data_IF_756413161656
#
_entry.id   IF_756413161656
#
_cell.length_a   1.000
_cell.length_b   1.000
_cell.length_c   1.000
_cell.angle_alpha   90.00
_cell.angle_beta   90.00
_cell.angle_gamma   90.00
#
_symmetry.space_group_name_H-M   'P 1'
#
loop_
_entity.id
_entity.type
_entity.pdbx_description
1 polymer ?
#
# COMPACT_ATOMS: atom_id res chain seq x y z
N UNK A 1 -7.37 13.51 19.86
CA UNK A 1 -7.90 13.20 18.81
C UNK A 1 -6.80 12.99 17.48
N UNK A 2 -6.79 13.99 16.95
CA UNK A 2 -5.80 13.83 16.15
C UNK A 2 -4.23 13.19 16.07
N UNK A 3 -3.45 13.34 17.21
CA UNK A 3 -2.49 12.50 17.61
C UNK A 3 -2.70 11.26 17.84
N UNK A 4 -4.22 10.40 18.06
CA UNK A 4 -4.50 8.89 18.16
C UNK A 4 -4.71 8.94 16.76
N UNK A 5 -5.20 9.69 15.87
CA UNK A 5 -5.73 9.13 14.85
C UNK A 5 -4.39 8.74 13.98
N UNK A 6 -3.54 9.85 14.24
CA UNK A 6 -2.09 9.91 13.20
C UNK A 6 -1.38 8.78 13.47
N UNK A 7 -1.34 8.33 15.37
CA UNK A 7 -1.12 6.86 15.89
C UNK A 7 -1.20 5.63 15.05
N UNK A 8 -2.74 5.75 14.95
CA UNK A 8 -3.10 4.42 14.35
C UNK A 8 -2.79 4.20 12.97
N UNK A 9 -2.89 5.98 12.09
CA UNK A 9 -2.29 5.90 10.87
C UNK A 9 -0.57 5.54 10.61
N UNK A 10 0.05 5.64 11.30
CA UNK A 10 1.05 5.33 11.32
C UNK A 10 1.25 3.40 11.49
N UNK A 11 0.08 2.93 12.70
CA UNK A 11 0.44 1.57 12.56
C UNK A 11 -0.16 0.70 11.43
N UNK A 12 -1.08 0.92 10.57
CA UNK A 12 -1.74 0.84 9.89
C UNK A 12 -1.16 0.73 8.34
N UNK A 13 -0.32 1.86 8.20
CA UNK A 13 0.41 1.88 7.09
C UNK A 13 1.83 1.45 7.67
N UNK A 14 2.29 1.46 8.57
CA UNK A 14 3.83 0.30 8.86
C UNK A 14 3.56 -1.16 8.56
N UNK A 15 2.12 -1.69 9.27
CA UNK A 15 2.23 -3.09 8.95
C UNK A 15 1.77 -3.12 8.02
N UNK A 16 1.14 -2.42 7.04
CA UNK A 16 0.84 -3.25 5.16
C UNK A 16 2.12 -2.66 4.05
N UNK A 17 2.33 -1.74 4.30
CA UNK A 17 2.78 -1.06 3.55
C UNK A 17 4.69 -1.07 3.21
N UNK A 18 4.93 -1.11 4.58
CA UNK A 18 6.50 -1.12 5.17
C UNK A 18 7.30 -2.63 5.71
N UNK A 19 5.93 -3.07 6.56
CA UNK A 19 6.53 -4.61 6.61
C UNK A 19 5.60 -5.99 5.84
N UNK A 20 4.86 -5.34 5.03
CA UNK A 20 4.42 -6.22 4.22
C UNK A 20 3.29 -7.43 5.04
N UNK A 21 3.01 -7.31 6.32
CA UNK A 21 2.08 -8.04 7.17
C UNK A 21 0.60 -8.00 7.05
N UNK A 22 0.47 -8.57 5.39
CA UNK A 22 -0.61 -8.72 5.16
C UNK A 22 -1.72 -9.88 5.82
N UNK A 23 -1.44 -10.34 6.83
CA UNK A 23 -2.07 -10.87 7.88
C UNK A 23 -2.56 -10.53 8.78
N UNK A 24 -1.76 -9.66 9.25
CA UNK A 24 -1.84 -8.73 10.18
C UNK A 24 -2.76 -7.45 9.87
N UNK A 25 -2.59 -7.04 9.15
CA UNK A 25 -2.84 -5.80 8.44
C UNK A 25 -4.59 -5.17 8.69
N UNK A 26 -5.11 -6.38 8.74
CA UNK A 26 -6.75 -6.37 9.21
C UNK A 26 -6.89 -6.09 10.52
N UNK A 27 -6.26 -6.26 11.33
CA UNK A 27 -6.65 -6.19 12.66
C UNK A 27 -6.32 -4.45 13.02
N UNK A 28 -6.06 -3.59 12.01
CA UNK A 28 -6.23 -2.16 12.30
C UNK A 28 -7.53 -1.67 11.51
N UNK A 29 -8.31 -2.81 11.27
CA UNK A 29 -9.86 -2.61 10.92
C UNK A 29 -10.84 -3.24 11.93
N UNK A 30 -11.90 -2.17 12.10
CA UNK A 30 -12.84 -2.59 12.91
C UNK A 30 -13.59 -4.14 12.34
N UNK A 31 -13.94 -4.74 13.45
CA UNK A 31 -15.24 -6.20 12.54
C UNK A 31 -16.06 -5.85 11.57
N UNK A 32 -17.01 -4.44 12.02
CA UNK A 32 -17.94 -4.27 10.89
C UNK A 32 -17.01 -3.25 9.67
N UNK A 33 -15.82 -3.09 9.27
CA UNK A 33 -15.46 -2.28 8.81
C UNK A 33 -16.25 -1.90 7.25
N UNK A 34 -16.36 -1.03 6.25
CA UNK A 34 -16.77 -0.91 4.87
C UNK A 34 -15.72 -0.77 4.20
N UNK A 35 -14.87 -1.61 3.38
CA UNK A 35 -14.04 -1.13 2.72
C UNK A 35 -14.45 -1.05 1.34
N UNK A 36 -14.30 -0.20 0.33
CA UNK A 36 -14.92 0.24 -0.60
C UNK A 36 -13.42 0.47 -1.92
N UNK A 37 -13.09 -0.83 -2.29
CA UNK A 37 -12.38 -0.66 -4.08
C UNK A 37 -13.10 -0.66 -5.37
N UNK A 38 -12.29 0.45 -5.76
CA UNK A 38 -12.95 1.00 -7.25
C UNK A 38 -12.98 0.01 -8.04
N UNK A 39 -12.07 -0.96 -7.69
CA UNK A 39 -11.90 -1.75 -9.20
C UNK A 39 -12.32 -2.86 -8.71
N UNK A 40 -12.28 -3.55 -7.39
CA UNK A 40 -12.53 -4.92 -7.21
C UNK A 40 -13.90 -5.18 -6.42
N UNK A 41 -14.42 -3.96 -5.90
CA UNK A 41 -15.72 -4.36 -5.45
C UNK A 41 -15.92 -3.24 -4.07
N UNK A 42 -16.97 -4.23 -3.32
CA UNK A 42 -17.02 -3.20 -1.66
C UNK A 42 -17.08 -4.70 -0.82
N UNK A 43 -16.25 -4.49 0.08
CA UNK A 43 -16.34 -5.60 0.91
C UNK A 43 -16.70 -5.21 2.71
N UNK A 44 -17.50 -6.02 3.52
CA UNK A 44 -18.27 -6.10 4.54
C UNK A 44 -17.51 -6.52 5.21
N UNK A 45 -16.92 -6.26 6.62
CA UNK A 45 -16.45 -6.51 7.42
C UNK A 45 -14.45 -7.02 7.60
N UNK A 46 -14.27 -7.21 8.28
CA UNK A 46 -12.32 -6.89 8.73
C UNK A 46 -12.12 -8.68 8.05
N UNK A 47 -12.77 -9.62 8.34
CA UNK A 47 -12.75 -10.94 7.65
C UNK A 47 -13.11 -11.17 6.09
N UNK A 48 -13.84 -10.10 5.21
CA UNK A 48 -14.06 -10.36 4.00
C UNK A 48 -12.84 -9.49 3.30
N UNK A 49 -12.13 -8.53 4.25
CA UNK A 49 -10.84 -7.58 3.74
C UNK A 49 -9.87 -8.72 4.30
N UNK A 50 -9.98 -9.31 5.08
CA UNK A 50 -8.53 -10.35 5.05
C UNK A 50 -8.35 -11.11 3.93
N UNK A 51 -9.33 -11.93 3.90
CA UNK A 51 -9.62 -13.00 2.50
C UNK A 51 -9.33 -12.63 1.09
N UNK A 52 -9.94 -11.53 1.36
CA UNK A 52 -9.71 -10.49 -0.40
C UNK A 52 -8.21 -9.87 -0.46
N UNK A 53 -7.31 -9.34 0.68
CA UNK A 53 -6.13 -9.28 0.52
C UNK A 53 -5.50 -9.98 0.22
N UNK A 54 -5.39 -11.04 1.13
CA UNK A 54 -4.54 -12.23 1.05
C UNK A 54 -4.46 -13.29 0.07
N UNK A 55 -5.31 -12.87 -0.71
CA UNK A 55 -5.47 -14.10 -1.73
C UNK A 55 -5.00 -12.57 -3.09
N UNK A 56 -5.22 -11.30 -2.91
CA UNK A 56 -4.54 -10.10 -3.68
C UNK A 56 -2.97 -10.22 -4.03
N UNK A 57 -2.41 -10.22 -2.42
CA UNK A 57 -1.06 -10.02 -2.52
C UNK A 57 -0.30 -11.28 -2.37
N UNK A 58 -0.59 -12.57 -2.55
CA UNK A 58 -0.24 -13.81 -3.01
C UNK A 58 0.08 -13.55 -4.42
N UNK A 59 -0.84 -12.70 -5.14
CA UNK A 59 -0.67 -13.08 -7.00
C UNK A 59 -0.05 -11.65 -7.06
N UNK A 60 0.24 -10.23 -6.33
CA UNK A 60 0.58 -9.20 -6.54
C UNK A 60 1.70 -8.93 -5.13
N UNK A 61 2.36 -10.00 -4.90
CA UNK A 61 3.49 -9.52 -4.10
C UNK A 61 4.64 -8.71 -4.69
N UNK A 62 4.76 -8.26 -6.57
CA UNK A 62 5.44 -7.55 -6.82
C UNK A 62 5.16 -5.98 -6.49
N UNK A 63 3.88 -5.33 -6.18
CA UNK A 63 3.68 -4.53 -5.95
C UNK A 63 3.91 -4.02 -4.64
N UNK A 64 4.62 -3.03 -4.69
CA UNK A 64 4.97 -2.09 -3.21
C UNK A 64 4.50 -0.88 -2.95
N UNK A 65 4.09 -0.26 -1.51
CA UNK A 65 3.34 0.77 -1.47
C UNK A 65 4.60 1.88 -1.03
N UNK A 66 4.75 3.24 -1.55
CA UNK A 66 5.24 3.94 -1.19
C UNK A 66 4.70 5.25 -1.03
N UNK A 67 4.59 6.06 0.27
CA UNK A 67 3.46 6.97 0.81
C UNK A 67 4.08 8.21 0.13
N UNK A 68 4.00 9.15 -0.36
CA UNK A 68 4.20 10.52 -0.88
C UNK A 68 4.08 11.57 0.39
N UNK A 69 2.60 11.40 0.77
CA UNK A 69 2.10 12.18 1.95
C UNK A 69 0.91 11.79 2.47
N UNK A 70 0.49 12.73 3.71
CA UNK A 70 -0.63 12.47 4.28
C UNK A 70 -1.46 13.77 4.86
N UNK A 71 -2.87 13.64 4.82
CA UNK A 71 -3.15 14.85 5.56
C UNK A 71 -3.80 13.78 6.43
N UNK A 72 -4.19 14.85 8.11
CA UNK A 72 -5.43 14.00 8.91
C UNK A 72 -6.39 15.27 9.16
N UNK A 73 -7.94 15.27 9.32
CA UNK A 73 -8.46 15.99 9.48
C UNK A 73 -9.67 15.47 9.91
N UNK A 74 -9.78 16.18 11.46
CA UNK A 74 -10.88 14.91 11.99
C UNK A 74 -10.30 13.85 12.43
N UNK A 75 -11.56 13.05 12.12
CA UNK A 75 -11.33 11.69 12.01
C UNK A 75 -10.90 10.81 10.88
N UNK A 76 -10.38 12.01 9.78
CA UNK A 76 -9.83 10.98 8.53
C UNK A 76 -8.55 11.18 8.17
N UNK A 77 -8.33 9.99 7.57
CA UNK A 77 -7.16 10.22 6.99
C UNK A 77 -6.89 10.45 5.52
N UNK A 78 -6.40 11.07 4.78
CA UNK A 78 -6.53 11.03 3.12
C UNK A 78 -4.62 10.90 2.89
N UNK A 79 -4.41 9.78 2.43
CA UNK A 79 -3.40 9.93 1.64
C UNK A 79 -2.81 9.57 0.49
N UNK A 80 -1.80 9.85 0.00
CA UNK A 80 -1.12 9.83 -1.38
C UNK A 80 -0.16 8.74 -1.47
N UNK A 81 -0.19 7.86 -2.56
CA UNK A 81 0.44 6.90 -2.60
C UNK A 81 1.47 6.52 -3.83
N UNK A 82 2.30 6.26 -4.61
CA UNK A 82 2.86 5.53 -5.13
C UNK A 82 3.20 3.77 -5.04
N UNK A 83 2.31 3.02 -5.93
CA UNK A 83 2.51 1.57 -6.60
C UNK A 83 3.43 1.48 -7.51
N UNK A 84 4.40 0.84 -6.22
CA UNK A 84 5.76 0.52 -7.57
C UNK A 84 6.07 -0.59 -7.50
N UNK A 85 6.24 -1.23 -8.82
CA UNK A 85 7.28 -2.54 -9.34
C UNK A 85 8.74 -2.38 -9.44
N UNK A 86 9.41 -3.15 -8.71
CA UNK A 86 10.83 -2.50 -9.01
C UNK A 86 11.51 -3.21 -10.82
N UNK A 87 12.09 -2.62 -11.72
CA UNK A 87 12.23 -3.20 -13.02
C UNK A 87 13.10 -4.14 -12.42
N UNK A 88 12.92 -5.43 -13.07
CA UNK A 88 14.14 -6.37 -13.37
C UNK A 88 15.28 -6.08 -13.79
N UNK A 89 15.50 -5.07 -14.20
CA UNK A 89 17.41 -4.71 -14.80
C UNK A 89 17.36 -3.39 -14.11
N UNK A 90 18.52 -3.68 -13.19
CA UNK A 90 19.03 -2.78 -12.09
C UNK A 90 19.29 -1.47 -12.32
N UNK A 91 19.44 -0.95 -13.70
CA UNK A 91 19.69 0.46 -14.29
C UNK A 91 18.85 0.67 -14.54
N UNK A 92 17.44 0.48 -14.49
CA UNK A 92 16.23 0.98 -15.36
C UNK A 92 15.80 1.58 -13.80
N UNK A 93 15.10 2.84 -13.99
CA UNK A 93 13.45 3.14 -13.31
C UNK A 93 12.77 2.19 -13.11
N UNK A 94 12.09 2.26 -12.02
CA UNK A 94 10.86 1.60 -11.08
C UNK A 94 9.74 1.97 -11.94
N UNK A 95 8.52 1.00 -12.29
CA UNK A 95 7.51 1.47 -12.71
C UNK A 95 6.29 1.42 -11.68
N UNK A 96 5.90 2.99 -11.88
CA UNK A 96 4.85 3.27 -10.78
C UNK A 96 3.51 3.57 -11.51
N UNK A 97 2.60 3.72 -10.57
CA UNK A 97 0.99 4.02 -11.20
C UNK A 97 0.69 4.46 -9.60
N UNK A 98 -0.06 5.68 -9.94
CA UNK A 98 -0.41 6.44 -8.74
C UNK A 98 -1.43 5.81 -7.74
N UNK A 99 -1.58 6.13 -6.22
CA UNK A 99 -2.80 5.40 -5.52
C UNK A 99 -3.50 6.56 -4.74
N UNK A 100 -4.53 6.71 -4.39
CA UNK A 100 -4.80 7.44 -3.24
C UNK A 100 -5.60 6.75 -2.32
N UNK A 101 -5.76 6.94 -0.85
CA UNK A 101 -6.60 6.28 0.15
C UNK A 101 -7.34 7.13 1.01
N UNK A 102 -8.75 6.88 1.10
CA UNK A 102 -9.39 7.44 2.34
C UNK A 102 -9.46 6.78 3.39
N UNK A 103 -9.29 7.10 4.70
CA UNK A 103 -9.65 6.49 6.12
C UNK A 103 -10.38 6.91 6.91
N UNK A 104 -11.30 6.40 7.84
CA UNK A 104 -12.01 6.95 9.19
C UNK A 104 -11.73 6.04 9.76
N UNK A 105 -11.54 6.72 10.84
CA UNK A 105 -10.88 6.68 11.93
C UNK A 105 -12.37 6.14 13.17
N UNK A 106 -12.60 5.07 13.70
CA UNK A 106 -13.70 4.43 14.24
C UNK A 106 -13.65 4.13 16.21
N UNK A 107 -11.96 4.62 16.54
CA UNK A 107 -12.16 4.73 18.06
C UNK A 107 -10.39 3.60 18.14
N UNK A 108 -10.30 3.74 19.21
CA UNK A 108 -9.50 2.64 19.94
C UNK A 108 -8.42 2.21 18.99
N UNK A 109 -7.65 2.84 18.09
CA UNK A 109 -7.16 2.43 17.40
C UNK A 109 -7.06 2.07 15.87
N UNK A 110 -8.60 1.60 15.29
CA UNK A 110 -9.44 1.46 14.61
C UNK A 110 -9.43 2.15 12.98
N UNK A 111 -9.46 1.25 12.15
CA UNK A 111 -10.79 2.44 10.97
C UNK A 111 -11.83 1.43 10.61
N UNK A 112 -12.90 2.14 10.69
CA UNK A 112 -13.67 1.38 10.81
C UNK A 112 -14.49 2.01 9.02
N UNK A 113 -13.37 2.56 8.03
CA UNK A 113 -13.58 2.80 6.98
C UNK A 113 -12.42 3.22 5.90
N UNK A 114 -12.80 2.50 4.66
CA UNK A 114 -11.25 2.25 4.15
C UNK A 114 -11.88 2.69 2.59
N UNK A 115 -11.47 3.69 1.58
CA UNK A 115 -11.76 3.69 0.33
C UNK A 115 -10.34 4.08 -0.73
N UNK A 116 -10.74 3.02 -1.45
CA UNK A 116 -9.14 3.28 -2.55
C UNK A 116 -9.56 3.70 -3.87
N UNK A 117 -8.82 5.07 -4.26
CA UNK A 117 -8.67 5.38 -5.47
C UNK A 117 -7.21 5.19 -6.43
N UNK A 118 -7.24 4.59 -7.38
CA UNK A 118 -5.95 3.97 -8.17
C UNK A 118 -6.25 4.26 -9.77
N UNK A 119 -5.37 4.68 -10.70
CA UNK A 119 -5.22 4.60 -11.54
C UNK A 119 -4.82 3.40 -12.77
N UNK A 120 -6.75 2.54 -12.93
CA UNK A 120 -6.80 1.53 -13.06
C UNK A 120 -5.98 1.44 -14.66
N UNK A 121 -6.02 2.68 -15.62
CA UNK A 121 -5.55 2.34 -16.59
C UNK A 121 -4.03 2.39 -16.73
N UNK A 122 -3.29 3.28 -15.56
CA UNK A 122 -1.86 3.02 -15.58
C UNK A 122 -1.48 1.96 -15.09
N UNK A 123 -2.42 1.17 -13.60
CA UNK A 123 -1.77 0.11 -13.01
C UNK A 123 -1.69 -0.95 -14.06
N UNK A 124 -2.70 -1.39 -14.94
CA UNK A 124 -2.44 -2.42 -16.36
C UNK A 124 -1.83 -2.36 -17.22
N UNK A 125 -1.33 -0.73 -17.35
CA UNK A 125 0.06 -0.50 -18.02
C UNK A 125 1.40 -0.80 -17.72
N UNK A 126 1.36 -0.55 -16.15
CA UNK A 126 2.84 -1.04 -15.61
C UNK A 126 2.72 -2.14 -15.24
N UNK A 127 1.77 -2.91 -15.16
CA UNK A 127 2.27 -4.46 -14.84
C UNK A 127 2.49 -4.85 -15.97
N UNK A 128 2.37 -4.62 -17.05
CA UNK A 128 1.80 -5.08 -18.37
C UNK A 128 3.57 -5.25 -18.89
N UNK A 129 4.04 -3.57 -18.69
CA UNK A 129 5.48 -2.93 -18.58
C UNK A 129 6.30 -4.05 -18.03
N UNK A 130 5.69 -3.78 -16.89
CA UNK A 130 6.66 -5.19 -16.06
C UNK A 130 6.83 -6.63 -15.92
N UNK A 131 5.78 -7.22 -16.60
CA UNK A 131 5.64 -8.67 -17.13
C UNK A 131 6.63 -8.50 -18.76
N UNK A 132 6.58 -7.93 -19.59
CA UNK A 132 7.44 -7.64 -20.41
C UNK A 132 9.01 -7.48 -19.87
N UNK A 133 9.01 -6.87 -18.81
CA UNK A 133 10.42 -6.50 -18.57
C UNK A 133 11.06 -8.03 -18.05
N UNK A 134 10.23 -8.58 -17.17
CA UNK A 134 10.61 -9.36 -16.69
C UNK A 134 10.95 -11.11 -17.60
N UNK A 135 10.09 -10.52 -18.67
CA UNK A 135 10.13 -11.36 -19.70
C UNK A 135 11.76 -11.57 -20.92
N UNK A 136 11.87 -9.98 -20.82
CA UNK A 136 13.27 -9.53 -21.21
C UNK A 136 14.69 -10.20 -20.78
N UNK A 137 14.30 -9.81 -19.72
CA UNK A 137 14.98 -10.75 -18.51
C UNK A 137 15.74 -11.90 -17.94
N UNK A 138 14.83 -12.24 -19.11
CA UNK A 138 14.78 -14.28 -18.95
C UNK A 138 14.16 -14.47 -17.88
N UNK A 139 12.96 -14.24 -17.40
CA UNK A 139 12.16 -14.62 -16.67
C UNK A 139 12.70 -14.18 -15.24
N UNK A 140 13.85 -13.65 -14.84
CA UNK A 140 14.60 -13.20 -13.40
C UNK A 140 14.41 -12.44 -13.03
N UNK A 141 13.67 -11.64 -11.79
CA UNK A 141 13.27 -10.94 -10.98
C UNK A 141 15.14 -10.36 -10.63
N UNK A 142 15.03 -9.07 -10.32
CA UNK A 142 16.46 -8.37 -9.44
C UNK A 142 17.02 -9.61 -8.43
N UNK A 143 18.40 -9.50 -8.20
CA UNK A 143 19.12 -10.34 -7.57
C UNK A 143 18.49 -9.88 -6.25
N UNK A 144 18.70 -10.85 -5.37
CA UNK A 144 17.94 -10.88 -3.92
C UNK A 144 18.54 -9.69 -3.25
N UNK A 145 20.36 -9.29 -3.32
CA UNK A 145 20.98 -8.34 -2.36
C UNK A 145 20.50 -6.98 -2.88
N UNK A 146 20.28 -7.07 -4.51
CA UNK A 146 19.53 -5.28 -5.12
C UNK A 146 17.94 -5.10 -4.71
N UNK A 147 17.15 -5.87 -4.65
CA UNK A 147 15.79 -6.04 -4.34
C UNK A 147 15.97 -5.73 -2.58
N UNK A 148 16.50 -6.48 -1.89
CA UNK A 148 17.19 -5.86 -0.44
C UNK A 148 17.34 -4.66 -0.16
N UNK A 149 18.13 -4.27 -1.14
CA UNK A 149 18.57 -2.54 -0.92
C UNK A 149 17.48 -1.90 -1.49
N UNK A 150 16.53 -1.74 -2.17
CA UNK A 150 15.56 -1.30 -3.04
C UNK A 150 14.41 -1.12 -1.76
N UNK A 151 14.41 -2.67 -1.53
CA UNK A 151 13.29 -2.36 0.04
C UNK A 151 13.53 -1.68 1.14
N UNK A 152 14.83 -1.40 1.75
CA UNK A 152 15.54 -0.68 2.75
C UNK A 152 15.51 0.60 2.51
N UNK A 153 15.59 1.13 1.14
CA UNK A 153 15.07 2.34 0.96
C UNK A 153 13.84 2.69 1.01
N UNK A 154 13.38 2.24 0.23
CA UNK A 154 11.81 2.33 0.30
C UNK A 154 10.72 2.58 1.92
N UNK A 155 11.14 1.37 2.49
CA UNK A 155 11.03 1.81 3.80
C UNK A 155 11.07 2.80 4.88
N UNK A 156 12.77 2.80 4.37
CA UNK A 156 13.32 4.53 5.19
C UNK A 156 12.32 5.48 4.36
N UNK A 157 12.00 5.49 3.29
CA UNK A 157 11.36 6.64 2.75
C UNK A 157 9.78 6.46 3.43
N UNK A 158 9.32 5.51 3.30
CA UNK A 158 7.66 5.48 4.42
C UNK A 158 8.15 6.32 5.68
N UNK A 159 8.80 6.00 6.31
CA UNK A 159 9.40 6.04 7.69
C UNK A 159 9.67 7.64 7.85
N UNK A 160 10.25 8.43 6.70
CA UNK A 160 10.65 9.62 6.71
C UNK A 160 9.07 10.11 6.42
N UNK A 161 8.80 9.84 5.49
CA UNK A 161 7.07 10.48 5.77
C UNK A 161 6.38 10.82 6.65
N UNK A 162 6.30 9.65 7.48
CA UNK A 162 5.44 9.52 8.41
C UNK A 162 6.04 10.52 9.94
N UNK A 163 7.42 10.21 9.76
CA UNK A 163 7.70 10.82 10.86
C UNK A 163 8.07 12.45 10.53
N UNK A 164 8.06 12.72 9.39
CA UNK A 164 7.51 14.49 8.80
C UNK A 164 6.22 14.71 9.75
N UNK A 165 4.97 13.98 9.46
CA UNK A 165 3.96 14.27 10.23
C UNK A 165 3.21 14.91 8.69
N UNK A 166 1.98 14.66 8.94
CA UNK A 166 1.12 15.25 7.95
C UNK A 166 0.81 16.88 7.38
N UNK A 167 0.58 17.03 6.33
CA UNK A 167 1.00 17.92 5.51
C UNK A 167 -0.39 19.04 5.26
#
# INVERSE_FOLDING_TARGET
MSDEVRTAFHGIWTTGAVDEDWERWPEHLTEDVLYVERIFGTMHGREAVRAWITDLMAVRGDVHAVLNWYVVSGDRVVLDMTNRYYHPDPDADPIDFAGLTVLQYAGDGLFGYEEDYWDARGAKVAHQRFTEAVERCGGRGLENGRLEALEAERKAQNHAVLAAGPS
#
